data_IF_280276556782
#
_entry.id   IF_280276556782
#
_cell.length_a   1.000
_cell.length_b   1.000
_cell.length_c   1.000
_cell.angle_alpha   90.00
_cell.angle_beta   90.00
_cell.angle_gamma   90.00
#
_symmetry.space_group_name_H-M   'P 1'
#
loop_
_entity.id
_entity.type
_entity.pdbx_description
1 polymer ?
#
# COMPACT_ATOMS: atom_id res chain seq x y z
N UNK A 1 1.97 5.29 -33.53
CA UNK A 1 0.99 5.89 -34.74
C UNK A 1 1.63 7.58 -34.36
N UNK A 2 2.47 8.20 -35.41
CA UNK A 2 2.99 9.59 -35.06
C UNK A 2 2.18 10.79 -35.16
N UNK A 3 1.66 11.45 -34.37
CA UNK A 3 1.08 12.82 -34.71
C UNK A 3 2.07 14.08 -35.62
N UNK A 4 1.21 14.08 -36.42
CA UNK A 4 1.60 15.15 -37.33
C UNK A 4 1.16 16.77 -36.82
N UNK A 5 1.74 17.09 -35.89
CA UNK A 5 1.32 18.48 -35.58
C UNK A 5 1.62 19.56 -36.95
N UNK A 6 0.81 19.96 -37.63
CA UNK A 6 0.65 20.54 -38.85
C UNK A 6 0.85 22.56 -38.26
N UNK A 7 1.96 22.82 -38.50
CA UNK A 7 2.44 24.11 -38.01
C UNK A 7 2.08 24.83 -39.33
N UNK A 8 1.10 25.64 -39.45
CA UNK A 8 0.87 26.68 -40.54
C UNK A 8 1.73 28.18 -39.97
N UNK A 9 2.71 28.40 -40.97
CA UNK A 9 3.31 29.25 -40.47
C UNK A 9 2.93 30.80 -41.66
N UNK A 10 2.41 31.47 -41.03
CA UNK A 10 1.61 32.09 -41.34
C UNK A 10 3.08 33.75 -41.54
N UNK A 11 3.86 33.95 -42.39
CA UNK A 11 4.24 35.34 -42.63
C UNK A 11 3.62 36.35 -43.17
N UNK A 12 4.08 37.48 -42.12
CA UNK A 12 3.92 38.71 -42.25
C UNK A 12 2.82 39.68 -41.99
N UNK A 13 2.70 40.27 -40.66
CA UNK A 13 2.57 42.22 -41.03
C UNK A 13 2.93 43.17 -40.04
N UNK A 14 3.75 43.33 -39.41
CA UNK A 14 3.92 44.38 -38.38
C UNK A 14 3.03 45.90 -38.44
N UNK A 15 2.48 45.99 -37.99
CA UNK A 15 1.93 47.60 -37.51
C UNK A 15 1.19 47.35 -36.18
N UNK A 16 2.11 48.15 -35.58
CA UNK A 16 1.78 48.30 -34.15
C UNK A 16 0.48 49.37 -34.02
N UNK A 17 -0.41 49.06 -33.44
CA UNK A 17 -1.41 49.48 -32.58
C UNK A 17 -1.67 49.20 -31.48
N UNK A 18 -1.90 49.51 -30.15
CA UNK A 18 -2.03 49.26 -28.88
C UNK A 18 -3.46 49.20 -28.39
N UNK A 19 -3.56 47.89 -28.51
CA UNK A 19 -4.85 46.70 -28.28
C UNK A 19 -4.10 46.11 -26.79
N UNK A 20 -4.85 46.54 -25.92
CA UNK A 20 -4.67 45.72 -24.40
C UNK A 20 -5.72 44.68 -25.30
N UNK A 21 -5.49 43.25 -25.98
CA UNK A 21 -6.48 42.70 -25.91
C UNK A 21 -6.22 41.88 -24.51
N UNK A 22 -7.16 42.05 -23.77
CA UNK A 22 -7.64 41.02 -22.62
C UNK A 22 -8.38 40.15 -23.60
N UNK A 23 -7.82 39.33 -23.83
CA UNK A 23 -7.86 37.73 -24.19
C UNK A 23 -9.29 37.06 -23.01
N UNK A 24 -10.54 37.25 -23.44
CA UNK A 24 -11.38 36.99 -22.10
C UNK A 24 -10.84 35.38 -22.27
N UNK A 25 -10.43 35.13 -20.78
CA UNK A 25 -9.62 34.12 -20.00
C UNK A 25 -10.58 32.84 -20.71
N UNK A 26 -10.26 32.30 -21.75
CA UNK A 26 -11.23 30.97 -22.05
C UNK A 26 -11.53 30.05 -20.48
N UNK A 27 -12.23 30.28 -19.97
CA UNK A 27 -13.08 29.59 -18.90
C UNK A 27 -13.37 27.96 -19.60
N UNK A 28 -12.60 27.03 -19.80
CA UNK A 28 -13.47 25.45 -20.04
C UNK A 28 -14.62 25.44 -18.86
N UNK A 29 -15.55 25.00 -19.42
CA UNK A 29 -16.66 25.19 -18.73
C UNK A 29 -16.13 23.56 -17.91
N UNK A 30 -16.68 23.45 -16.97
CA UNK A 30 -15.94 22.63 -15.98
C UNK A 30 -16.83 21.31 -16.27
N UNK A 31 -17.90 20.96 -16.70
CA UNK A 31 -18.91 20.47 -17.16
C UNK A 31 -18.34 19.21 -18.54
N UNK A 32 -17.16 19.71 -19.38
CA UNK A 32 -16.65 19.02 -20.04
C UNK A 32 -15.17 18.36 -19.54
N UNK A 33 -14.89 18.63 -18.10
CA UNK A 33 -14.08 18.26 -17.55
C UNK A 33 -14.46 16.50 -16.96
N UNK A 34 -15.50 16.10 -16.86
CA UNK A 34 -16.36 15.15 -16.37
C UNK A 34 -16.59 14.24 -17.36
N UNK A 35 -16.46 14.33 -18.84
CA UNK A 35 -16.60 13.62 -20.07
C UNK A 35 -15.59 12.76 -20.13
N UNK A 36 -14.29 13.43 -20.32
CA UNK A 36 -13.33 12.90 -20.98
C UNK A 36 -11.87 12.99 -20.23
N UNK A 37 -11.23 11.89 -20.32
CA UNK A 37 -9.84 11.63 -19.47
C UNK A 37 -9.11 12.98 -20.04
N UNK A 38 -8.55 13.76 -19.19
CA UNK A 38 -7.35 15.14 -19.36
C UNK A 38 -5.88 14.60 -18.45
N UNK A 39 -5.24 14.61 -18.97
CA UNK A 39 -3.58 14.23 -18.57
C UNK A 39 -3.45 15.59 -18.63
N UNK A 40 -2.64 15.93 -16.90
CA UNK A 40 -2.12 16.81 -16.43
C UNK A 40 -0.09 16.30 -15.99
N UNK A 41 0.44 17.58 -15.93
CA UNK A 41 2.03 17.34 -15.14
C UNK A 41 1.56 18.13 -14.00
N UNK A 42 1.35 19.31 -13.90
CA UNK A 42 1.11 20.00 -12.26
C UNK A 42 -0.43 20.20 -12.60
N UNK A 43 -0.98 20.35 -11.38
CA UNK A 43 -2.48 21.07 -11.32
C UNK A 43 -3.15 21.90 -11.74
N UNK A 44 -2.23 23.37 -11.68
CA UNK A 44 -2.50 24.10 -12.95
C UNK A 44 -3.18 23.74 -14.32
N UNK A 45 -2.66 22.98 -14.76
CA UNK A 45 -3.32 22.38 -15.95
C UNK A 45 -4.70 21.73 -15.99
N UNK A 46 -5.21 21.84 -14.58
CA UNK A 46 -6.49 20.79 -14.46
C UNK A 46 -7.41 22.17 -14.37
N UNK A 47 -7.62 23.45 -13.90
CA UNK A 47 -8.17 24.74 -14.25
C UNK A 47 -8.50 24.72 -12.92
N UNK A 48 -9.69 25.68 -12.34
CA UNK A 48 -10.23 25.88 -10.91
C UNK A 48 -11.36 24.68 -10.71
N UNK A 49 -11.35 24.63 -9.15
CA UNK A 49 -12.06 23.45 -8.31
C UNK A 49 -11.64 21.92 -9.19
N UNK A 50 -10.16 22.03 -9.68
CA UNK A 50 -10.00 20.55 -10.32
C UNK A 50 -8.71 20.50 -9.76
N UNK A 51 -8.09 19.21 -9.25
CA UNK A 51 -6.48 18.67 -9.35
C UNK A 51 -5.87 17.96 -9.91
N UNK A 52 -4.55 17.73 -10.39
CA UNK A 52 -3.74 16.74 -10.62
C UNK A 52 -3.51 15.51 -10.17
N UNK A 53 -4.12 14.38 -10.66
CA UNK A 53 -4.06 13.14 -9.34
C UNK A 53 -2.57 12.65 -10.26
N UNK A 54 -1.89 12.29 -9.23
CA UNK A 54 -1.01 11.61 -9.45
C UNK A 54 -0.71 10.45 -9.98
N UNK A 55 -0.15 10.30 -11.52
CA UNK A 55 0.43 9.03 -11.42
C UNK A 55 1.18 7.72 -10.51
N UNK A 56 0.42 6.25 -10.76
CA UNK A 56 0.74 5.18 -10.45
C UNK A 56 1.98 4.28 -11.13
N UNK A 57 2.27 3.27 -10.80
CA UNK A 57 2.58 2.38 -11.79
C UNK A 57 1.13 1.94 -12.68
N UNK A 58 0.53 1.74 -12.29
CA UNK A 58 -1.09 1.44 -12.58
C UNK A 58 -1.92 2.46 -13.58
N UNK A 59 -1.39 4.12 -13.48
CA UNK A 59 -2.42 5.19 -14.15
C UNK A 59 -1.22 6.32 -14.39
N UNK A 60 -1.66 7.23 -15.27
CA UNK A 60 -1.13 8.39 -16.07
C UNK A 60 -1.44 9.24 -14.92
N UNK A 61 -0.56 10.47 -15.17
CA UNK A 61 -1.02 11.49 -14.00
C UNK A 61 -2.81 11.91 -14.96
N UNK A 62 -3.59 12.48 -14.07
CA UNK A 62 -5.26 13.05 -14.60
C UNK A 62 -5.68 14.07 -13.80
N UNK A 63 -6.44 14.95 -14.60
CA UNK A 63 -7.44 15.58 -13.79
C UNK A 63 -8.56 15.44 -13.24
N UNK A 64 -9.18 15.53 -11.73
CA UNK A 64 -9.86 15.14 -11.23
C UNK A 64 -10.31 16.32 -10.44
N UNK A 65 -11.88 16.64 -10.19
CA UNK A 65 -12.02 17.34 -9.48
C UNK A 65 -11.63 17.69 -8.27
N UNK A 66 -10.99 18.59 -7.84
CA UNK A 66 -10.59 18.28 -5.82
C UNK A 66 -11.48 18.41 -4.73
N UNK A 67 -11.26 17.50 -3.71
CA UNK A 67 -11.28 17.21 -2.85
C UNK A 67 -12.20 18.11 -1.66
N UNK A 68 -11.56 19.46 -2.04
CA UNK A 68 -11.77 20.76 -1.09
C UNK A 68 -13.56 21.24 -1.55
N UNK A 69 -14.34 20.99 -3.27
CA UNK A 69 -15.30 20.84 -3.27
C UNK A 69 -15.89 20.24 -3.19
N UNK A 70 -17.59 20.01 -3.83
CA UNK A 70 -18.96 19.00 -3.21
C UNK A 70 -18.22 18.13 -3.98
N UNK A 71 -17.89 16.95 -3.05
CA UNK A 71 -16.94 15.61 -4.23
C UNK A 71 -17.96 14.49 -3.96
N UNK A 72 -19.29 14.36 -4.90
CA UNK A 72 -20.23 13.43 -4.62
C UNK A 72 -19.42 12.12 -4.74
N UNK A 73 -18.12 11.89 -4.89
CA UNK A 73 -17.56 10.20 -4.54
C UNK A 73 -16.73 10.50 -3.68
N UNK A 74 -15.60 9.30 -4.32
CA UNK A 74 -14.29 9.14 -3.42
C UNK A 74 -13.70 10.20 -3.12
N UNK A 75 -12.58 10.66 -2.00
CA UNK A 75 -11.74 11.39 -2.08
C UNK A 75 -10.51 10.70 -1.86
N UNK A 76 -9.70 10.37 -3.09
CA UNK A 76 -8.93 9.88 -2.48
C UNK A 76 -7.98 11.21 -2.80
N UNK A 77 -7.06 10.86 -1.58
CA UNK A 77 -6.49 12.14 -1.16
C UNK A 77 -4.82 11.22 -2.43
N UNK A 78 -4.98 12.66 -3.39
CA UNK A 78 -3.73 12.59 -4.79
C UNK A 78 -3.66 13.86 -4.86
N UNK A 79 -2.10 14.63 -4.63
CA UNK A 79 -1.99 16.28 -4.75
C UNK A 79 -2.75 16.94 -3.85
N UNK A 80 -2.22 18.37 -3.35
CA UNK A 80 -2.26 19.14 -2.41
C UNK A 80 -3.55 19.65 -2.47
N UNK A 81 -4.23 18.93 -2.97
CA UNK A 81 -6.37 19.85 -2.92
C UNK A 81 -7.08 18.09 -2.88
N UNK A 82 -6.44 17.08 -3.51
CA UNK A 82 -7.16 15.77 -3.66
C UNK A 82 -7.57 15.65 -4.54
N UNK A 83 -7.94 14.52 -4.94
CA UNK A 83 -8.82 14.28 -6.39
C UNK A 83 -10.42 13.13 -5.92
N UNK A 84 -11.11 13.87 -6.21
CA UNK A 84 -12.68 13.60 -6.30
C UNK A 84 -12.51 12.40 -6.77
N UNK A 85 -12.55 11.10 -6.91
CA UNK A 85 -13.33 10.23 -7.65
C UNK A 85 -14.43 9.82 -7.78
N UNK A 86 -15.52 9.37 -8.89
CA UNK A 86 -16.39 8.94 -8.70
C UNK A 86 -16.97 7.74 -8.39
N UNK A 87 -17.75 7.19 -7.29
CA UNK A 87 -18.27 5.66 -7.00
C UNK A 87 -18.77 5.13 -8.46
N UNK A 88 -18.32 3.89 -8.20
CA UNK A 88 -18.80 2.90 -9.31
C UNK A 88 -19.33 1.78 -8.52
N UNK A 89 -20.12 0.80 -9.35
CA UNK A 89 -21.12 -0.43 -8.49
C UNK A 89 -20.58 -1.72 -9.39
N UNK A 90 -19.99 -2.36 -9.29
CA UNK A 90 -19.91 -3.91 -9.82
C UNK A 90 -20.88 -4.88 -9.37
N UNK A 91 -21.65 -5.25 -10.51
CA UNK A 91 -23.19 -6.01 -10.39
C UNK A 91 -22.81 -7.64 -10.27
N UNK A 92 -23.28 -8.72 -9.72
CA UNK A 92 -23.06 -9.58 -9.80
C UNK A 92 -23.15 -10.38 -10.74
N UNK A 93 -23.36 -9.63 -11.80
CA UNK A 93 -22.96 -9.98 -13.49
C UNK A 93 -22.10 -9.81 -14.28
N UNK A 94 -21.43 -8.86 -12.92
CA UNK A 94 -19.93 -8.15 -13.81
C UNK A 94 -19.82 -6.95 -14.68
N UNK A 95 -21.11 -6.68 -14.39
CA UNK A 95 -21.25 -5.53 -15.04
C UNK A 95 -21.08 -4.13 -14.59
N UNK A 96 -20.59 -3.02 -14.85
CA UNK A 96 -20.68 -2.23 -14.04
C UNK A 96 -21.18 -0.92 -14.40
N UNK A 97 -21.51 -0.01 -13.34
CA UNK A 97 -22.26 1.20 -13.21
C UNK A 97 -21.32 1.98 -14.19
N UNK A 98 -21.93 2.66 -15.17
CA UNK A 98 -20.89 3.49 -16.17
C UNK A 98 -20.21 4.72 -15.63
N UNK A 99 -18.73 4.61 -15.56
CA UNK A 99 -17.93 5.56 -15.34
C UNK A 99 -18.12 6.91 -16.51
N UNK A 100 -17.71 7.58 -15.70
CA UNK A 100 -17.72 9.46 -16.78
C UNK A 100 -17.49 9.63 -17.85
N UNK A 101 -16.54 8.17 -18.47
CA UNK A 101 -16.32 7.99 -20.03
C UNK A 101 -15.70 6.97 -19.99
N UNK A 102 -15.35 6.42 -21.08
CA UNK A 102 -15.04 4.71 -21.61
C UNK A 102 -12.94 5.09 -21.24
N UNK A 103 -12.47 5.97 -20.71
CA UNK A 103 -11.30 6.38 -20.64
C UNK A 103 -10.90 5.47 -18.79
N UNK A 104 -12.35 5.74 -18.42
CA UNK A 104 -12.53 4.69 -16.63
C UNK A 104 -13.09 3.37 -16.72
N UNK A 105 -12.01 2.76 -15.74
CA UNK A 105 -12.78 1.41 -15.07
C UNK A 105 -13.11 1.44 -14.14
N UNK A 106 -14.22 1.16 -13.40
CA UNK A 106 -14.90 0.99 -12.25
C UNK A 106 -14.22 -0.24 -11.72
N UNK A 107 -13.00 0.25 -10.68
CA UNK A 107 -12.18 -0.85 -9.81
C UNK A 107 -12.85 -0.88 -8.86
N UNK A 108 -12.25 -2.23 -8.09
CA UNK A 108 -12.80 -2.65 -6.60
C UNK A 108 -12.15 -2.28 -5.91
N UNK A 109 -12.45 -1.67 -4.65
CA UNK A 109 -11.83 -0.98 -3.79
C UNK A 109 -11.79 -1.99 -2.75
N UNK A 110 -12.83 -2.60 -2.26
CA UNK A 110 -13.23 -3.86 -1.36
C UNK A 110 -12.89 -4.80 -1.91
N UNK A 111 -12.95 -6.53 -1.44
CA UNK A 111 -13.43 -7.66 -2.24
C UNK A 111 -13.75 -8.35 -1.30
N UNK A 112 -14.71 -7.31 -0.08
CA UNK A 112 -15.71 -8.02 1.27
C UNK A 112 -17.21 -6.92 0.25
N UNK A 113 -17.16 -5.89 -0.39
CA UNK A 113 -18.25 -5.58 -1.73
C UNK A 113 -18.22 -4.77 -3.03
N UNK A 114 -19.06 -4.80 -3.23
CA UNK A 114 -19.48 -4.33 -4.53
C UNK A 114 -18.87 -3.00 -4.95
N UNK A 115 -18.45 -2.52 -4.56
CA UNK A 115 -17.85 -0.86 -3.92
C UNK A 115 -16.93 -0.85 -5.08
N UNK A 116 -16.68 0.41 -6.21
CA UNK A 116 -15.81 0.42 -7.06
C UNK A 116 -15.42 2.25 -7.12
N UNK A 117 -14.55 2.21 -7.65
CA UNK A 117 -14.08 3.89 -8.08
C UNK A 117 -13.95 3.97 -9.29
N UNK A 118 -14.81 5.05 -10.59
CA UNK A 118 -13.96 5.38 -11.53
C UNK A 118 -12.44 5.80 -11.76
N UNK A 119 -11.33 5.17 -12.33
CA UNK A 119 -10.35 5.15 -12.36
C UNK A 119 -9.59 5.13 -13.32
N UNK A 120 -8.35 5.81 -14.13
CA UNK A 120 -7.84 5.69 -15.86
C UNK A 120 -7.05 4.61 -15.37
N UNK A 121 -7.71 3.10 -15.34
CA UNK A 121 -6.29 2.05 -15.33
C UNK A 121 -7.82 0.87 -16.19
N UNK A 122 -6.73 0.08 -16.47
CA UNK A 122 -7.34 -1.26 -17.32
C UNK A 122 -7.95 -2.10 -16.11
N UNK A 123 -9.08 -2.37 -15.56
CA UNK A 123 -9.78 -3.56 -14.98
C UNK A 123 -9.37 -4.81 -15.60
N UNK A 124 -9.42 -5.51 -14.25
CA UNK A 124 -9.25 -7.32 -14.64
C UNK A 124 -9.87 -8.72 -13.84
N UNK A 125 -10.10 -9.25 -14.20
CA UNK A 125 -10.48 -10.27 -13.36
C UNK A 125 -9.62 -11.65 -13.61
N UNK A 126 -8.91 -11.92 -14.40
CA UNK A 126 -7.91 -12.60 -14.79
C UNK A 126 -6.64 -12.21 -15.25
N UNK A 127 -5.44 -12.69 -15.00
CA UNK A 127 -4.06 -11.93 -15.80
C UNK A 127 -4.14 -12.15 -17.40
N UNK A 128 -5.05 -13.03 -17.88
CA UNK A 128 -5.16 -13.29 -19.54
C UNK A 128 -6.00 -11.92 -19.99
N UNK A 129 -7.06 -10.78 -19.50
CA UNK A 129 -7.24 -9.57 -19.55
C UNK A 129 -6.01 -8.88 -19.56
N UNK A 130 -5.12 -8.46 -18.78
CA UNK A 130 -3.65 -7.62 -18.89
C UNK A 130 -2.62 -7.83 -20.20
N UNK A 131 -1.96 -7.01 -20.11
CA UNK A 131 -0.92 -6.80 -21.32
C UNK A 131 0.13 -8.27 -21.38
N UNK A 132 1.28 -8.58 -21.67
CA UNK A 132 2.07 -9.60 -21.78
C UNK A 132 2.95 -9.19 -20.32
N UNK A 133 3.07 -8.30 -20.04
CA UNK A 133 3.86 -7.50 -18.41
C UNK A 133 3.43 -7.44 -17.30
N UNK A 134 2.07 -7.43 -17.63
CA UNK A 134 1.31 -7.44 -16.49
C UNK A 134 0.27 -8.62 -16.05
N UNK A 135 0.27 -8.67 -14.36
CA UNK A 135 -0.70 -9.41 -14.10
C UNK A 135 -1.71 -9.06 -13.26
N UNK A 136 -2.95 -9.77 -13.37
CA UNK A 136 -4.00 -9.43 -12.57
C UNK A 136 -3.58 -9.66 -10.89
N UNK A 137 -4.15 -8.34 -9.98
CA UNK A 137 -3.96 -8.19 -8.79
C UNK A 137 -5.03 -9.44 -8.04
N UNK A 138 -5.71 -10.00 -8.54
CA UNK A 138 -6.61 -10.94 -8.37
C UNK A 138 -5.53 -12.29 -8.31
N UNK A 139 -4.47 -12.82 -8.50
CA UNK A 139 -3.73 -13.73 -8.65
C UNK A 139 -3.06 -13.22 -7.33
N UNK A 140 -2.69 -12.32 -7.20
CA UNK A 140 -1.87 -12.27 -5.79
C UNK A 140 -3.08 -12.36 -4.59
N UNK A 141 -4.48 -11.51 -4.63
CA UNK A 141 -5.59 -12.29 -3.76
C UNK A 141 -5.72 -13.49 -3.39
N UNK A 142 -5.70 -14.68 -4.74
CA UNK A 142 -6.04 -15.62 -4.71
C UNK A 142 -5.26 -16.59 -4.36
N UNK A 143 -4.02 -15.97 -4.66
CA UNK A 143 -2.58 -16.89 -3.82
C UNK A 143 -2.45 -16.85 -2.70
N UNK A 144 -2.72 -15.66 -2.02
CA UNK A 144 -2.36 -15.81 -0.36
C UNK A 144 -3.73 -16.00 0.54
N UNK A 145 -4.50 -16.85 -0.80
CA UNK A 145 -5.51 -17.61 0.73
C UNK A 145 -6.89 -17.20 0.82
N UNK A 146 -6.84 -15.93 0.42
CA UNK A 146 -8.06 -14.46 0.92
C UNK A 146 -9.14 -15.24 0.12
N UNK A 147 -9.34 -16.02 -1.13
CA UNK A 147 -10.56 -16.68 -1.70
C UNK A 147 -11.38 -17.30 -1.22
N UNK A 148 -10.86 -17.23 0.01
CA UNK A 148 -12.37 -18.68 0.47
C UNK A 148 -13.53 -17.56 1.54
N UNK A 149 -14.82 -17.54 0.92
CA UNK A 149 -16.19 -17.24 1.95
C UNK A 149 -16.57 -16.10 1.48
N UNK A 150 -16.81 -16.14 -0.29
CA UNK A 150 -17.60 -15.16 -0.69
C UNK A 150 -16.74 -13.67 -1.18
N UNK A 151 -15.61 -13.86 -1.11
CA UNK A 151 -14.86 -12.57 -1.30
C UNK A 151 -15.09 -12.40 -2.87
N UNK A 152 -14.51 -11.06 -3.40
CA UNK A 152 -14.69 -10.99 -5.31
C UNK A 152 -13.44 -9.77 -5.47
N UNK A 153 -12.84 -10.92 -6.07
CA UNK A 153 -11.63 -10.44 -6.63
C UNK A 153 -11.96 -10.41 -8.30
N UNK A 154 -12.69 -9.77 -9.18
CA UNK A 154 -13.16 -9.43 -9.92
C UNK A 154 -12.91 -7.89 -10.21
N UNK A 155 -12.50 -7.02 -11.82
CA UNK A 155 -12.26 -5.31 -11.74
C UNK A 155 -11.47 -5.17 -10.46
N UNK A 156 -10.32 -5.74 -10.37
CA UNK A 156 -8.79 -5.59 -9.60
C UNK A 156 -8.03 -4.40 -11.02
N UNK A 157 -6.88 -4.53 -10.18
CA UNK A 157 -5.42 -3.95 -10.86
C UNK A 157 -5.26 -4.57 -11.87
N UNK A 158 -4.41 -4.31 -13.35
CA UNK A 158 -3.45 -5.20 -13.67
C UNK A 158 -2.38 -4.23 -13.26
N UNK A 159 -1.67 -5.30 -12.69
CA UNK A 159 0.07 -4.76 -11.58
C UNK A 159 0.99 -4.85 -12.88
N UNK A 160 1.95 -4.30 -13.11
CA UNK A 160 3.47 -4.25 -14.13
C UNK A 160 4.29 -5.54 -12.93
N UNK A 161 4.55 -6.76 -13.87
CA UNK A 161 5.46 -7.79 -12.82
C UNK A 161 7.01 -7.85 -13.77
N UNK A 162 8.08 -7.18 -12.54
CA UNK A 162 9.14 -6.78 -13.07
C UNK A 162 9.83 -8.08 -13.07
N UNK A 163 10.86 -8.25 -14.52
CA UNK A 163 11.87 -9.58 -14.19
C UNK A 163 12.84 -9.06 -13.32
N UNK A 164 13.28 -7.67 -12.71
CA UNK A 164 14.42 -7.33 -12.46
C UNK A 164 13.56 -6.02 -11.54
N UNK A 165 14.89 -5.65 -10.26
CA UNK A 165 13.77 -4.98 -9.73
C UNK A 165 13.61 -3.35 -10.62
N UNK A 166 14.86 -3.39 -11.36
CA UNK A 166 14.89 -1.79 -12.04
C UNK A 166 14.11 -2.19 -13.40
N UNK A 167 13.82 -2.80 -13.26
CA UNK A 167 11.80 -3.25 -14.65
C UNK A 167 10.86 -2.35 -14.30
N UNK A 168 11.07 -1.61 -13.15
CA UNK A 168 9.59 -1.13 -12.26
C UNK A 168 9.56 0.21 -13.11
N UNK A 169 8.48 0.94 -13.55
CA UNK A 169 8.26 2.28 -13.83
C UNK A 169 8.67 3.47 -12.82
N UNK A 170 9.40 4.69 -12.87
CA UNK A 170 9.61 5.56 -12.13
C UNK A 170 8.65 6.25 -11.00
N UNK A 171 9.39 6.26 -9.64
CA UNK A 171 8.37 6.32 -8.88
C UNK A 171 7.73 4.67 -8.27
N UNK A 172 8.24 3.37 -8.53
CA UNK A 172 8.37 2.79 -8.01
C UNK A 172 8.94 1.72 -7.66
N UNK A 173 8.60 0.89 -6.81
CA UNK A 173 9.75 -0.22 -6.15
C UNK A 173 9.02 -1.82 -6.92
N UNK A 174 9.72 -2.87 -7.31
CA UNK A 174 9.68 -3.78 -6.91
C UNK A 174 9.58 -4.75 -5.72
N UNK A 175 8.74 -5.29 -5.19
CA UNK A 175 8.26 -6.39 -4.57
C UNK A 175 8.08 -7.45 -4.67
N UNK A 176 8.10 -8.46 -4.30
CA UNK A 176 8.14 -10.07 -3.84
C UNK A 176 7.36 -10.24 -3.47
N UNK A 177 5.96 -10.85 -3.41
CA UNK A 177 5.05 -11.35 -2.72
C UNK A 177 4.92 -12.94 -2.33
N UNK A 178 5.79 -13.45 -1.30
CA UNK A 178 5.57 -15.24 -1.31
C UNK A 178 3.99 -15.68 -1.18
N UNK A 179 3.84 -16.39 -2.21
CA UNK A 179 2.17 -17.06 -2.30
C UNK A 179 2.50 -18.29 -1.52
N UNK A 180 3.85 -19.09 -1.54
CA UNK A 180 4.06 -20.00 -0.62
C UNK A 180 5.58 -20.21 -0.56
N UNK A 181 6.05 -21.03 -0.54
CA UNK A 181 7.92 -21.89 -0.31
C UNK A 181 8.32 -21.31 -1.50
N UNK A 182 7.81 -22.07 -2.18
CA UNK A 182 8.58 -22.03 -3.53
C UNK A 182 7.27 -20.90 -4.97
N UNK A 183 6.42 -20.23 -4.67
CA UNK A 183 6.17 -19.39 -5.40
C UNK A 183 5.96 -18.17 -5.09
N UNK A 184 6.65 -17.01 -5.77
CA UNK A 184 6.53 -15.48 -5.27
C UNK A 184 5.15 -14.72 -6.89
N UNK A 185 5.05 -13.82 -6.24
CA UNK A 185 4.47 -12.94 -7.14
C UNK A 185 4.91 -11.08 -7.09
N UNK A 186 6.06 -10.87 -7.88
CA UNK A 186 7.07 -9.62 -8.26
C UNK A 186 5.53 -8.81 -8.63
N UNK A 187 5.97 -7.70 -7.71
CA UNK A 187 4.90 -6.64 -8.83
C UNK A 187 5.63 -5.11 -8.35
N UNK A 188 5.44 -4.10 -9.10
CA UNK A 188 5.77 -2.77 -9.13
C UNK A 188 4.72 -2.06 -8.08
N UNK A 189 5.01 -1.82 -6.94
CA UNK A 189 4.43 -0.70 -6.23
C UNK A 189 4.72 0.66 -5.89
N UNK A 190 3.28 1.30 -6.13
CA UNK A 190 3.88 2.84 -5.89
C UNK A 190 4.97 3.31 -5.17
N UNK A 191 5.99 4.28 -5.07
CA UNK A 191 6.54 4.46 -3.82
C UNK A 191 4.94 5.79 -3.01
N UNK A 192 5.23 5.85 -1.82
CA UNK A 192 5.13 6.72 -1.00
C UNK A 192 5.95 7.06 0.09
N UNK A 193 5.49 8.60 0.59
CA UNK A 193 6.46 8.76 1.93
C UNK A 193 5.89 9.80 2.90
N UNK A 194 6.72 10.33 3.95
CA UNK A 194 5.79 10.71 5.17
C UNK A 194 5.16 12.09 4.64
N UNK A 195 5.62 12.69 3.56
CA UNK A 195 4.56 14.09 2.88
C UNK A 195 3.70 13.84 2.14
N UNK A 196 3.63 13.05 1.45
CA UNK A 196 2.57 12.15 0.34
C UNK A 196 2.42 10.18 0.49
N UNK A 197 1.73 10.09 1.53
CA UNK A 197 0.55 8.96 1.97
C UNK A 197 0.14 8.63 0.97
N UNK A 198 -0.44 9.20 -0.01
CA UNK A 198 -1.28 9.05 -0.48
C UNK A 198 -0.83 7.90 -1.70
N UNK A 199 -1.78 6.77 -1.92
CA UNK A 199 -1.63 5.53 -2.64
C UNK A 199 -2.97 5.48 -3.61
N UNK A 200 -2.96 4.65 -4.61
CA UNK A 200 -3.99 4.10 -5.66
C UNK A 200 -5.25 3.48 -4.21
N UNK A 201 -6.34 3.50 -4.98
CA UNK A 201 -7.53 3.11 -4.54
C UNK A 201 -7.05 1.39 -4.03
N UNK A 202 -7.32 1.15 -3.43
CA UNK A 202 -7.29 -0.10 -2.56
C UNK A 202 -5.70 -0.71 -2.37
N UNK A 203 -5.31 0.69 -1.91
CA UNK A 203 -3.83 0.55 -1.49
C UNK A 203 -4.13 1.52 -0.17
N UNK A 204 -2.57 1.29 0.99
CA UNK A 204 -2.09 1.94 1.92
C UNK A 204 -1.11 1.99 2.01
N UNK A 205 -0.82 3.29 2.59
CA UNK A 205 1.14 3.33 2.87
C UNK A 205 1.68 3.06 3.53
N UNK A 206 2.62 2.22 3.58
CA UNK A 206 3.41 1.43 4.40
C UNK A 206 4.34 2.44 4.62
N UNK A 207 4.74 3.44 5.68
CA UNK A 207 5.31 4.36 5.43
C UNK A 207 6.75 3.27 7.27
N UNK A 208 6.47 2.36 7.09
CA UNK A 208 7.67 1.15 7.77
C UNK A 208 8.50 0.56 7.21
N UNK A 209 8.08 0.42 5.74
CA UNK A 209 9.13 -0.29 4.82
C UNK A 209 10.17 0.25 4.21
N UNK A 210 10.70 1.16 5.55
CA UNK A 210 12.24 2.32 5.38
C UNK A 210 12.87 1.33 5.66
N UNK A 211 13.19 -0.17 6.22
CA UNK A 211 14.04 -1.46 6.78
C UNK A 211 14.28 -1.55 4.99
N UNK A 212 13.68 -1.58 3.96
CA UNK A 212 13.86 -1.75 2.46
C UNK A 212 14.32 -0.48 1.89
N UNK A 213 14.56 0.96 2.43
CA UNK A 213 14.90 1.77 1.82
C UNK A 213 14.13 3.03 1.18
N UNK A 214 12.75 2.76 1.17
CA UNK A 214 11.38 3.58 0.57
C UNK A 214 10.27 3.32 1.11
N UNK A 215 9.52 3.89 1.84
CA UNK A 215 7.72 3.09 1.94
C UNK A 215 7.12 3.25 0.71
N UNK A 216 6.25 2.50 0.94
CA UNK A 216 4.87 2.21 -0.46
C UNK A 216 4.02 1.69 -0.66
N UNK A 217 3.15 1.85 -1.18
CA UNK A 217 1.64 1.62 -1.56
C UNK A 217 1.96 0.22 -1.44
N UNK A 218 0.91 -0.72 -0.44
CA UNK A 218 0.83 -2.00 -0.22
C UNK A 218 -0.66 -1.94 -0.04
N UNK A 219 -0.99 -3.04 -0.80
CA UNK A 219 -2.31 -3.39 -0.98
C UNK A 219 -2.86 -3.23 0.31
N UNK A 220 -4.15 -2.79 0.46
CA UNK A 220 -4.84 -2.59 1.78
C UNK A 220 -5.37 -3.56 2.65
N UNK A 221 -4.67 -4.65 2.72
CA UNK A 221 -4.92 -5.61 3.84
C UNK A 221 -4.95 -5.46 4.88
N UNK A 222 -5.64 -6.15 6.30
CA UNK A 222 -6.31 -6.15 6.84
C UNK A 222 -4.59 -5.60 7.84
N UNK A 223 -4.45 -4.83 8.90
CA UNK A 223 -2.94 -4.37 9.28
C UNK A 223 -2.55 -2.93 8.16
N UNK A 224 -2.66 -3.03 7.27
CA UNK A 224 -2.12 -1.44 6.38
C UNK A 224 -2.84 -0.34 6.86
N UNK A 225 -1.96 0.62 7.36
CA UNK A 225 -2.26 1.82 7.64
C UNK A 225 -3.11 2.53 6.36
N UNK A 226 -4.50 3.30 6.62
CA UNK A 226 -5.31 3.88 5.47
C UNK A 226 -5.47 5.31 6.51
N UNK A 227 -5.95 6.19 5.24
CA UNK A 227 -6.57 7.66 5.69
C UNK A 227 -8.61 7.64 5.64
N UNK A 228 -8.96 6.37 4.78
CA UNK A 228 -10.13 6.15 4.59
C UNK A 228 -10.62 4.96 4.09
N UNK A 229 -11.38 3.99 3.86
CA UNK A 229 -12.14 3.20 3.51
C UNK A 229 -11.72 2.68 2.20
N UNK A 230 -11.09 3.70 1.17
CA UNK A 230 -10.79 3.04 -0.14
C UNK A 230 -9.22 2.71 -0.29
N UNK A 231 -9.05 3.13 0.77
CA UNK A 231 -7.36 2.21 0.75
C UNK A 231 -7.62 1.12 1.56
N UNK A 232 -8.29 0.40 1.43
CA UNK A 232 -9.04 -0.65 2.40
C UNK A 232 -9.16 -2.29 1.05
N UNK A 233 -8.31 -3.14 0.89
CA UNK A 233 -8.42 -4.33 -0.48
C UNK A 233 -9.88 -4.49 0.66
N UNK A 234 -9.15 -4.98 1.79
CA UNK A 234 -10.27 -5.90 3.07
C UNK A 234 -10.33 -5.14 4.34
N UNK A 235 -11.57 -5.53 4.90
CA UNK A 235 -11.92 -4.67 5.66
C UNK A 235 -12.23 -3.41 5.66
N UNK A 236 -12.43 -2.56 6.85
CA UNK A 236 -12.22 -1.05 7.13
C UNK A 236 -11.65 -0.24 7.33
N UNK A 237 -11.20 1.07 6.82
CA UNK A 237 -10.49 1.98 7.99
C UNK A 237 -10.95 2.52 9.12
N UNK A 238 -10.14 2.13 9.96
CA UNK A 238 -10.87 2.55 11.80
C UNK A 238 -9.60 2.95 12.08
N UNK A 239 -9.89 4.04 13.06
CA UNK A 239 -8.45 4.39 14.12
C UNK A 239 -8.64 3.81 15.33
N UNK A 240 -7.72 2.89 15.49
CA UNK A 240 -7.19 1.63 16.30
C UNK A 240 -7.38 2.67 17.57
N UNK A 241 -6.94 3.92 17.70
CA UNK A 241 -6.63 4.41 19.15
C UNK A 241 -5.13 4.70 19.53
N UNK A 242 -4.87 3.55 18.77
CA UNK A 242 -3.48 3.26 19.54
C UNK A 242 -2.48 3.62 19.06
N UNK A 243 -2.18 3.47 17.27
CA UNK A 243 -1.71 3.37 16.34
C UNK A 243 -2.17 4.18 15.00
N UNK A 244 -3.00 4.68 15.41
CA UNK A 244 -3.78 5.80 14.08
C UNK A 244 -4.73 4.28 13.30
N UNK A 245 -5.04 5.01 12.46
CA UNK A 245 -5.83 4.24 10.84
C UNK A 245 -5.32 3.03 10.54
N UNK A 246 -6.01 1.93 10.89
CA UNK A 246 -5.35 0.99 9.62
C UNK A 246 -6.81 0.08 8.82
N UNK A 247 -6.40 -0.38 7.62
CA UNK A 247 -7.86 -1.69 7.38
C UNK A 247 -7.84 -2.31 8.37
N UNK A 248 -9.12 -3.03 9.13
CA UNK A 248 -9.19 -3.67 9.70
C UNK A 248 -10.59 -4.09 10.31
N UNK A 249 -10.93 -4.97 10.98
CA UNK A 249 -12.08 -5.70 11.45
C UNK A 249 -12.41 -5.24 12.73
N UNK A 250 -13.94 -5.86 12.95
CA UNK A 250 -14.65 -6.34 15.19
C UNK A 250 -13.71 -7.33 14.84
N UNK A 251 -13.36 -7.59 16.07
CA UNK A 251 -13.01 -8.56 16.89
C UNK A 251 -13.88 -10.15 16.40
N UNK A 252 -15.19 -9.80 16.75
CA UNK A 252 -16.17 -11.08 16.42
C UNK A 252 -16.98 -11.23 14.82
N UNK A 253 -16.37 -10.56 14.41
CA UNK A 253 -16.24 -10.57 12.35
C UNK A 253 -14.95 -11.43 12.10
N UNK A 254 -13.91 -10.82 12.96
CA UNK A 254 -12.35 -11.67 12.46
C UNK A 254 -13.15 -13.19 13.07
N UNK A 255 -13.42 -13.58 14.00
CA UNK A 255 -13.81 -15.05 14.82
C UNK A 255 -14.75 -15.48 13.85
N UNK A 256 -15.56 -14.52 13.19
CA UNK A 256 -16.68 -15.57 12.18
C UNK A 256 -16.11 -15.66 10.58
N UNK A 257 -15.08 -14.91 10.10
CA UNK A 257 -13.81 -14.95 8.89
C UNK A 257 -12.93 -15.68 9.19
N UNK A 258 -12.31 -15.74 10.38
CA UNK A 258 -10.96 -16.04 9.95
C UNK A 258 -11.02 -16.72 10.87
N UNK A 259 -11.76 -16.97 12.29
CA UNK A 259 -10.87 -17.65 13.51
C UNK A 259 -10.47 -16.98 13.95
N UNK A 260 -10.49 -15.38 14.35
CA UNK A 260 -10.18 -14.53 15.35
C UNK A 260 -9.27 -13.38 14.33
N UNK A 261 -8.65 -12.75 15.25
CA UNK A 261 -7.34 -11.50 14.72
C UNK A 261 -6.28 -12.23 14.00
N UNK A 262 -5.41 -12.94 14.68
CA UNK A 262 -4.08 -13.75 14.29
C UNK A 262 -4.23 -14.39 12.76
N UNK A 263 -5.39 -15.25 12.54
CA UNK A 263 -5.97 -15.64 11.50
C UNK A 263 -6.07 -14.84 10.12
N UNK A 264 -6.24 -13.73 10.40
CA UNK A 264 -7.04 -12.60 9.04
C UNK A 264 -5.43 -11.94 8.86
N UNK A 265 -4.82 -11.92 9.92
CA UNK A 265 -3.35 -11.35 9.24
C UNK A 265 -2.47 -12.44 8.76
N UNK A 266 -2.48 -13.18 8.62
CA UNK A 266 -1.66 -14.56 8.36
C UNK A 266 -0.93 -14.54 7.17
N UNK A 267 -1.52 -14.24 6.54
CA UNK A 267 -0.90 -13.91 5.18
C UNK A 267 0.20 -12.62 4.93
N UNK A 268 0.15 -11.58 5.29
CA UNK A 268 0.64 -10.75 5.70
C UNK A 268 1.91 -10.86 6.29
N UNK A 269 2.13 -11.85 7.43
CA UNK A 269 2.99 -11.97 8.07
C UNK A 269 4.31 -12.59 6.78
N UNK A 270 3.95 -13.21 6.01
CA UNK A 270 4.66 -14.11 4.53
C UNK A 270 5.82 -12.82 4.37
N UNK A 271 5.07 -11.55 4.21
CA UNK A 271 5.62 -10.41 3.13
C UNK A 271 6.72 -9.94 4.42
N UNK A 272 6.81 -10.59 5.11
CA UNK A 272 8.22 -9.95 6.02
C UNK A 272 7.49 -8.87 6.48
N UNK A 273 6.20 -8.33 6.82
CA UNK A 273 5.55 -7.06 7.71
C UNK A 273 6.02 -7.19 9.19
N UNK A 274 6.16 -8.27 9.72
CA UNK A 274 6.76 -8.36 10.96
C UNK A 274 5.16 -8.04 12.09
N UNK A 275 4.27 -8.05 11.94
CA UNK A 275 3.11 -7.35 12.63
C UNK A 275 2.21 -8.56 12.82
N UNK A 276 1.10 -8.65 13.57
CA UNK A 276 -0.13 -9.93 13.93
C UNK A 276 -1.32 -8.91 14.03
N UNK A 277 -2.40 -9.53 14.15
CA UNK A 277 -3.27 -9.04 14.58
C UNK A 277 -3.88 -9.48 15.41
N UNK A 278 -4.29 -8.61 16.81
CA UNK A 278 -4.74 -8.96 17.96
C UNK A 278 -5.91 -8.49 17.90
N UNK A 279 -6.36 -8.98 19.14
CA UNK A 279 -8.21 -8.34 19.40
C UNK A 279 -8.21 -7.49 20.57
N UNK A 280 -8.13 -6.20 20.62
CA UNK A 280 -8.09 -5.22 21.38
C UNK A 280 -9.58 -4.67 22.10
N UNK A 281 -10.25 -5.49 23.21
CA UNK A 281 -11.25 -4.94 23.83
C UNK A 281 -11.34 -3.38 23.70
N UNK A 282 -10.44 -2.92 24.18
CA UNK A 282 -10.18 -1.49 24.57
C UNK A 282 -10.56 -1.17 23.57
N UNK A 283 -10.27 -1.41 22.28
CA UNK A 283 -10.32 -0.19 21.08
C UNK A 283 -11.58 0.20 20.81
N UNK A 284 -11.17 1.59 20.60
CA UNK A 284 -12.64 2.45 20.28
C UNK A 284 -12.68 2.12 18.37
N UNK A 285 -14.46 1.34 18.72
CA UNK A 285 -15.19 0.92 17.36
C UNK A 285 -15.76 -0.23 16.96
N UNK A 286 -15.89 -1.31 18.39
CA UNK A 286 -16.32 -2.47 18.17
C UNK A 286 -17.64 -2.27 18.38
N UNK A 287 -18.80 -2.16 17.39
CA UNK A 287 -19.88 -1.65 17.69
C UNK A 287 -21.02 -1.90 18.86
N UNK A 288 -20.40 -3.03 19.07
CA UNK A 288 -21.07 -3.61 20.85
C UNK A 288 -20.10 -4.10 21.75
N UNK A 289 -18.59 -3.43 22.32
CA UNK A 289 -17.66 -3.60 23.04
C UNK A 289 -17.19 -5.18 22.88
N UNK A 290 -17.21 -5.69 21.68
CA UNK A 290 -16.73 -6.55 21.10
C UNK A 290 -14.80 -6.48 20.54
N UNK A 291 -14.75 -4.73 20.65
CA UNK A 291 -13.12 -4.58 20.29
C UNK A 291 -12.74 -4.72 18.49
N UNK A 292 -11.98 -4.51 18.55
CA UNK A 292 -10.99 -4.13 16.87
C UNK A 292 -9.98 -5.26 17.43
N UNK A 293 -10.07 -5.58 16.12
CA UNK A 293 -8.40 -6.13 15.31
C UNK A 293 -7.26 -5.14 15.41
N UNK A 294 -6.45 -4.95 16.00
CA UNK A 294 -5.70 -4.17 16.04
C UNK A 294 -4.15 -4.71 15.61
N UNK A 295 -3.19 -4.06 15.00
CA UNK A 295 -1.48 -4.45 15.19
C UNK A 295 -0.82 -4.48 15.79
N UNK A 296 -0.08 -5.61 15.91
CA UNK A 296 0.75 -6.01 17.01
C UNK A 296 2.34 -5.92 16.71
N UNK A 297 3.11 -5.14 16.50
CA UNK A 297 4.60 -5.67 15.52
C UNK A 297 5.32 -6.39 16.83
N UNK A 298 6.23 -7.43 16.19
CA UNK A 298 6.93 -8.98 16.42
C UNK A 298 8.61 -8.53 16.45
N UNK A 299 9.13 -8.89 16.90
CA UNK A 299 10.49 -8.85 17.50
C UNK A 299 11.60 -8.43 16.27
N UNK A 300 11.93 -7.25 16.32
CA UNK A 300 13.04 -6.63 15.69
C UNK A 300 12.27 -5.60 15.09
N UNK A 301 10.67 -5.13 15.22
CA UNK A 301 10.03 -4.12 14.51
C UNK A 301 10.02 -2.92 15.27
N UNK A 302 10.09 -1.52 14.73
CA UNK A 302 11.11 -0.23 15.48
C UNK A 302 9.25 0.51 15.72
N UNK A 303 9.77 0.17 17.28
CA UNK A 303 8.79 0.39 18.16
C UNK A 303 8.27 2.22 18.42
N UNK A 304 9.46 2.97 17.94
CA UNK A 304 9.16 4.45 18.02
C UNK A 304 10.03 5.18 16.58
N UNK A 305 8.74 5.89 16.16
CA UNK A 305 9.34 7.01 15.29
C UNK A 305 10.14 8.08 16.09
N UNK A 306 10.88 8.83 15.57
CA UNK A 306 11.57 10.57 15.51
C UNK A 306 10.56 11.11 16.22
N UNK A 307 9.00 10.95 16.16
CA UNK A 307 7.93 11.95 16.45
C UNK A 307 7.08 11.28 17.41
N UNK A 308 7.20 10.08 17.80
CA UNK A 308 5.91 9.21 19.09
C UNK A 308 7.10 7.73 19.00
N UNK A 309 6.17 7.04 19.96
CA UNK A 309 5.62 5.84 20.08
C UNK A 309 4.57 5.65 19.45
N UNK A 310 4.93 5.10 18.14
CA UNK A 310 3.56 4.83 16.65
C UNK A 310 3.09 3.27 16.67
N UNK A 311 3.85 2.34 17.19
CA UNK A 311 3.77 1.28 17.11
C UNK A 311 3.86 0.65 18.52
N UNK A 312 2.50 -0.58 18.24
CA UNK A 312 2.97 -1.29 19.91
C UNK A 312 3.04 -2.64 19.20
N UNK A 313 4.32 -3.10 20.63
CA UNK A 313 4.38 -4.06 20.17
C UNK A 313 3.50 -5.24 20.76
N UNK A 314 3.29 -6.31 20.61
CA UNK A 314 2.66 -7.85 21.30
C UNK A 314 2.97 -7.77 22.61
N UNK A 315 1.81 -8.34 22.96
CA UNK A 315 1.71 -8.44 24.72
C UNK A 315 2.66 -8.72 25.17
N UNK A 316 3.50 -9.59 25.13
CA UNK A 316 5.23 -10.40 25.32
C UNK A 316 5.45 -9.80 24.77
N UNK A 317 6.30 -8.49 24.39
CA UNK A 317 7.29 -7.42 23.60
C UNK A 317 7.00 -6.18 24.49
N UNK A 318 8.02 -5.47 24.78
CA UNK A 318 8.05 -4.13 25.06
C UNK A 318 9.24 -3.43 24.01
N UNK A 319 9.31 -2.29 23.92
CA UNK A 319 9.41 -1.05 23.11
C UNK A 319 10.97 -0.29 23.42
N UNK A 320 12.12 -1.53 23.40
CA UNK A 320 13.05 -1.30 23.88
C UNK A 320 14.42 -0.79 23.30
N UNK A 321 15.23 -0.28 23.96
CA UNK A 321 16.64 0.54 22.99
C UNK A 321 17.01 -0.74 22.09
N UNK A 322 17.82 -0.42 21.11
CA UNK A 322 18.32 -1.60 20.45
C UNK A 322 19.32 -0.23 19.80
N UNK A 323 20.99 -1.24 20.13
CA UNK A 323 21.87 -0.28 19.43
C UNK A 323 21.77 1.41 20.19
N UNK A 324 23.02 1.52 20.89
CA UNK A 324 23.78 2.86 21.13
C UNK A 324 22.23 4.03 22.02
N UNK A 325 21.61 3.48 22.49
CA UNK A 325 19.73 3.80 22.54
C UNK A 325 19.60 4.76 21.50
N UNK A 326 19.55 4.57 19.79
CA UNK A 326 19.21 5.91 19.35
C UNK A 326 17.94 5.23 18.72
N UNK A 327 17.89 3.64 18.50
CA UNK A 327 16.37 3.42 17.57
C UNK A 327 16.19 2.24 19.15
N UNK A 328 15.10 2.13 19.12
CA UNK A 328 13.99 1.19 19.65
C UNK A 328 13.35 0.20 18.75
N UNK A 329 13.04 -0.79 19.58
CA UNK A 329 12.60 -1.81 18.82
C UNK A 329 11.51 -2.94 19.51
N UNK A 330 10.47 -3.33 19.14
CA UNK A 330 9.80 -4.46 19.86
C UNK A 330 10.82 -5.94 20.33
N UNK A 331 10.82 -6.03 21.58
CA UNK A 331 11.88 -7.26 22.01
C UNK A 331 11.34 -7.43 23.39
N UNK A 332 12.29 -8.49 24.18
CA UNK A 332 11.79 -9.38 25.44
C UNK A 332 13.37 -9.44 25.72
N UNK A 333 13.69 -9.67 27.15
CA UNK A 333 14.95 -10.08 27.61
C UNK A 333 14.90 -11.38 27.31
N UNK A 334 16.13 -12.41 27.26
CA UNK A 334 16.25 -13.28 26.89
C UNK A 334 17.36 -14.53 27.74
N UNK A 335 17.37 -15.46 27.63
CA UNK A 335 18.52 -16.22 28.15
C UNK A 335 19.12 -17.69 26.94
N UNK A 336 18.47 -17.85 25.92
CA UNK A 336 18.67 -18.37 25.38
C UNK A 336 17.29 -18.58 24.04
N UNK A 337 18.03 -18.87 22.87
CA UNK A 337 17.05 -18.70 21.73
C UNK A 337 15.20 -19.72 22.03
N UNK A 338 15.72 -19.66 22.77
CA UNK A 338 13.91 -20.70 22.80
C UNK A 338 13.21 -19.54 23.54
N UNK A 339 14.11 -18.83 24.17
CA UNK A 339 12.93 -18.00 25.05
C UNK A 339 12.40 -16.92 23.47
N UNK A 340 12.90 -16.67 22.67
CA UNK A 340 12.40 -15.80 21.60
C UNK A 340 11.71 -16.35 20.61
N UNK A 341 11.40 -17.68 20.70
CA UNK A 341 10.87 -18.49 19.95
C UNK A 341 9.16 -19.48 20.34
N UNK A 342 8.68 -18.80 20.91
CA UNK A 342 7.59 -19.41 22.24
C UNK A 342 6.57 -18.98 21.49
N UNK A 343 5.59 -20.35 21.20
CA UNK A 343 4.16 -19.94 21.07
C UNK A 343 4.18 -20.66 19.21
N UNK A 344 4.54 -21.42 18.37
CA UNK A 344 4.36 -21.51 17.12
C UNK A 344 5.40 -20.26 16.16
N UNK A 345 5.81 -19.47 16.61
CA UNK A 345 6.29 -18.54 16.18
C UNK A 345 7.91 -19.14 15.20
N UNK A 346 7.65 -19.04 13.84
CA UNK A 346 8.88 -19.38 13.28
C UNK A 346 10.32 -19.25 14.47
N UNK A 347 11.39 -20.03 13.82
CA UNK A 347 12.92 -20.05 14.57
C UNK A 347 14.23 -18.99 14.04
N UNK A 348 13.10 -17.37 14.22
CA UNK A 348 13.70 -16.77 13.02
C UNK A 348 14.35 -15.48 13.99
N UNK A 349 14.24 -16.10 15.51
CA UNK A 349 14.85 -15.18 16.35
C UNK A 349 15.70 -15.77 17.12
N UNK A 350 16.71 -15.01 18.09
CA UNK A 350 17.87 -15.72 18.60
C UNK A 350 18.19 -14.74 19.84
N UNK A 351 18.31 -14.93 20.61
CA UNK A 351 18.65 -14.27 21.89
C UNK A 351 20.24 -13.80 21.58
N UNK A 352 20.41 -12.03 21.63
CA UNK A 352 22.06 -11.81 21.45
C UNK A 352 22.58 -11.60 23.10
N UNK A 353 23.61 -12.70 23.11
CA UNK A 353 24.46 -12.60 24.57
C UNK A 353 25.22 -11.23 24.71
N UNK A 354 25.04 -10.20 23.99
CA UNK A 354 25.75 -9.42 24.38
C UNK A 354 24.77 -8.05 24.87
N UNK A 355 23.38 -8.24 24.73
CA UNK A 355 22.10 -7.38 24.88
C UNK A 355 21.02 -7.91 26.26
N UNK A 356 21.37 -9.49 25.75
CA UNK A 356 20.50 -10.04 26.91
C UNK A 356 18.69 -9.94 25.63
N UNK A 357 18.14 -9.63 25.18
CA UNK A 357 17.34 -9.54 24.03
C UNK A 357 17.45 -10.03 22.79
N UNK A 358 15.82 -10.25 22.35
CA UNK A 358 15.81 -10.82 21.35
C UNK A 358 15.91 -10.40 19.65
N UNK A 359 16.16 -10.61 19.39
CA UNK A 359 16.67 -10.44 18.10
C UNK A 359 15.86 -11.26 16.77
N UNK A 360 15.88 -10.89 15.36
CA UNK A 360 15.36 -11.27 14.22
C UNK A 360 16.88 -11.95 13.82
N UNK A 361 16.54 -13.06 13.37
CA UNK A 361 17.95 -13.96 12.70
C UNK A 361 17.86 -13.31 11.21
N UNK A 362 19.49 -13.13 11.13
CA UNK A 362 19.78 -12.02 9.52
C UNK A 362 19.49 -12.92 8.70
N UNK A 363 19.39 -11.92 7.50
CA UNK A 363 19.65 -12.93 5.89
C UNK A 363 20.97 -12.89 5.86
N UNK A 364 20.74 -13.86 4.45
CA UNK A 364 22.19 -13.80 3.48
C UNK A 364 23.27 -12.53 3.58
N UNK A 365 24.56 -12.48 4.09
CA UNK A 365 25.20 -11.21 4.20
C UNK A 365 24.94 -10.49 5.53
N UNK A 366 24.40 -10.60 6.08
CA UNK A 366 23.93 -10.07 7.39
C UNK A 366 25.30 -10.70 8.39
N UNK A 367 25.43 -9.56 9.52
CA UNK A 367 26.57 -10.15 9.98
C UNK A 367 26.36 -10.86 11.35
N UNK A 368 27.16 -11.64 12.09
CA UNK A 368 27.30 -12.92 12.92
C UNK A 368 27.75 -13.10 13.62
N UNK A 369 27.53 -13.79 14.76
CA UNK A 369 28.51 -14.54 15.91
C UNK A 369 28.59 -16.07 15.32
N UNK A 370 27.66 -16.41 15.42
CA UNK A 370 27.31 -18.26 15.57
C UNK A 370 25.87 -18.22 14.54
N UNK A 371 26.07 -19.60 14.43
CA UNK A 371 25.31 -19.98 13.30
C UNK A 371 23.76 -19.86 13.46
N UNK A 372 23.25 -20.03 14.68
CA UNK A 372 21.85 -19.48 15.20
C UNK A 372 21.57 -18.00 14.73
N UNK A 373 22.60 -17.01 15.03
CA UNK A 373 22.20 -15.82 14.22
C UNK A 373 21.33 -15.49 12.82
N UNK A 374 21.46 -16.76 11.95
CA UNK A 374 21.47 -17.07 11.10
C UNK A 374 20.14 -17.66 10.04
N UNK A 375 19.37 -17.10 9.26
CA UNK A 375 18.01 -17.99 8.76
C UNK A 375 18.81 -18.99 8.83
N UNK A 376 19.68 -19.18 7.74
CA UNK A 376 20.40 -20.56 7.68
C UNK A 376 21.14 -21.29 8.15
N UNK A 377 21.00 -21.14 9.50
CA UNK A 377 21.65 -21.49 10.30
C UNK A 377 23.40 -21.86 10.27
N UNK A 378 24.05 -20.95 9.25
CA UNK A 378 25.05 -20.56 8.56
C UNK A 378 26.22 -19.73 8.89
N UNK A 379 27.04 -19.53 9.75
CA UNK A 379 27.42 -18.00 10.22
C UNK A 379 28.98 -18.24 9.65
N UNK A 380 29.81 -18.19 8.44
CA UNK A 380 30.95 -18.54 8.08
C UNK A 380 31.63 -16.97 8.09
N UNK A 381 33.21 -17.17 8.23
CA UNK A 381 33.91 -16.16 8.06
C UNK A 381 34.44 -15.85 6.39
N UNK A 382 34.10 -14.56 6.04
CA UNK A 382 34.26 -13.97 5.00
C UNK A 382 36.31 -13.62 4.66
N UNK A 383 36.76 -13.65 3.44
CA UNK A 383 37.75 -13.69 2.91
C UNK A 383 38.16 -11.87 3.59
N UNK A 384 37.41 -10.78 3.98
CA UNK A 384 37.94 -9.92 4.66
C UNK A 384 37.85 -9.77 6.13
N UNK A 385 37.60 -10.93 6.65
CA UNK A 385 37.59 -11.32 8.31
C UNK A 385 36.38 -11.29 8.68
N UNK A 386 34.99 -10.87 7.92
CA UNK A 386 33.90 -10.39 9.16
C UNK A 386 33.32 -11.89 8.67
N UNK A 387 32.32 -11.87 9.90
CA UNK A 387 31.80 -13.53 9.51
C UNK A 387 29.97 -12.94 9.45
N UNK A 388 29.55 -13.55 8.46
CA UNK A 388 28.17 -13.21 7.86
C UNK A 388 27.44 -14.48 7.68
N UNK A 389 26.34 -14.59 7.16
CA UNK A 389 25.40 -15.49 7.24
C UNK A 389 25.56 -15.73 6.17
N UNK A 390 25.25 -16.94 5.66
CA UNK A 390 25.16 -17.73 3.81
C UNK A 390 23.41 -18.12 3.51
#
# INVERSE_FOLDING_TARGET
>A
MTLRVRKRALAGFALALGAIFAFPGCTVDGSFLNTELFLCEVSSDCGSGWGCARATPYAPDFCAPNCASECDGVCVAQGEAGACLSECRIHEDLTTSACPSEDYDCIRVSVEDDDGVCYPVDGCSTSAECSAEHECLTALVEGIGIGGGGLRADNLYCVPVPDNPEDCPPRSIAVAFPLSEDQVFPMCLAVCDATDTRCPPAFGCLRHHVILGQAACFPGFYGIPCDDDTNCLQGRCIDTGVSGKFCTTTCDEALRVGFGCENISAPLNTFGLRYRLECDPSAPGGADGGGLCVPRYEIGFPCTTPESEAFVCAADLSCEAIADGVQKGCTKDCSSDDHCNVDGRSEDNYCSSFFDLCFPKQDTGGACIRDGNCQSDACVLGMDGRRTCQ
#
